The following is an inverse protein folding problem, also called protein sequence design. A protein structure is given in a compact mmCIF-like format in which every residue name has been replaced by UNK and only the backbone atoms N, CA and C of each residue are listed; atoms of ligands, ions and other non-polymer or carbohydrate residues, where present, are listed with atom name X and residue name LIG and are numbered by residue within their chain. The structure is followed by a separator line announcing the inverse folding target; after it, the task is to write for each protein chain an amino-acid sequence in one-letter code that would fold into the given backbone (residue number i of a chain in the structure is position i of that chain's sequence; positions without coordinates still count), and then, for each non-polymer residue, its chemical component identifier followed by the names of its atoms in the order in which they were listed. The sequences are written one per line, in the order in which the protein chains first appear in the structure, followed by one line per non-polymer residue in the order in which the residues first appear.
data_IF_972970904849
#
_entry.id   IF_972970904849
#
_cell.length_a   1.000
_cell.length_b   1.000
_cell.length_c   1.000
_cell.angle_alpha   90.00
_cell.angle_beta   90.00
_cell.angle_gamma   90.00
#
_symmetry.space_group_name_H-M   'P 1'
#
loop_
_entity.id
_entity.type
_entity.pdbx_description
1 polymer ?
#
# COMPACT_ATOMS: atom_id res chain seq x y z
N UNK A 1 2.14 31.00 -19.67
CA UNK A 1 2.73 30.69 -20.05
C UNK A 1 4.18 31.64 -20.21
N UNK A 2 4.49 32.28 -19.46
CA UNK A 2 6.16 33.20 -19.79
C UNK A 2 6.77 32.84 -18.88
N UNK A 3 6.03 32.62 -17.72
CA UNK A 3 6.90 31.94 -16.52
C UNK A 3 7.45 30.05 -16.70
N UNK A 4 6.39 29.77 -17.41
CA UNK A 4 7.32 28.34 -17.90
C UNK A 4 8.07 28.43 -18.97
N UNK A 5 7.95 29.19 -19.97
CA UNK A 5 9.51 29.24 -20.70
C UNK A 5 10.56 29.64 -20.11
N UNK A 6 10.55 30.76 -19.62
CA UNK A 6 11.68 31.22 -18.57
C UNK A 6 12.41 30.22 -17.42
N UNK A 7 11.54 29.20 -17.17
CA UNK A 7 12.37 28.39 -15.88
C UNK A 7 12.34 26.96 -16.89
N UNK A 8 11.86 26.72 -18.18
CA UNK A 8 12.28 25.86 -19.39
C UNK A 8 14.08 26.32 -19.79
N UNK A 9 14.27 27.73 -20.27
CA UNK A 9 14.74 28.15 -20.62
C UNK A 9 16.33 28.30 -19.78
N UNK A 10 16.07 28.61 -18.51
CA UNK A 10 17.08 28.69 -17.73
C UNK A 10 17.32 26.83 -17.18
N UNK A 11 16.21 25.85 -17.13
CA UNK A 11 17.13 24.93 -16.78
C UNK A 11 17.64 23.94 -18.45
N UNK A 12 17.57 24.58 -19.68
CA UNK A 12 18.29 24.35 -20.80
C UNK A 12 19.78 25.04 -20.41
N UNK A 13 19.60 26.09 -20.12
CA UNK A 13 21.24 26.88 -20.22
C UNK A 13 22.17 26.06 -18.93
N UNK A 14 21.22 25.72 -17.57
CA UNK A 14 21.66 25.24 -16.46
C UNK A 14 22.49 24.01 -16.89
N UNK A 15 21.87 23.10 -17.83
CA UNK A 15 22.33 21.96 -18.17
C UNK A 15 23.45 22.09 -19.09
N UNK A 16 23.21 22.61 -19.86
CA UNK A 16 24.34 23.29 -21.41
C UNK A 16 25.48 23.60 -20.59
N UNK A 17 25.30 24.41 -19.30
CA UNK A 17 26.38 24.52 -18.25
C UNK A 17 27.43 23.42 -17.58
N UNK A 18 26.34 22.61 -17.28
CA UNK A 18 27.04 20.81 -16.92
C UNK A 18 27.50 20.44 -17.63
N UNK A 19 27.08 19.97 -18.87
CA UNK A 19 27.48 19.09 -19.93
C UNK A 19 28.94 19.85 -20.44
N UNK A 20 29.20 21.47 -20.79
CA UNK A 20 30.33 22.23 -21.18
C UNK A 20 31.49 21.41 -19.74
N UNK A 21 31.01 21.31 -18.32
CA UNK A 21 31.90 21.25 -17.70
C UNK A 21 32.14 19.83 -17.07
N UNK A 22 31.69 18.79 -18.09
CA UNK A 22 31.63 17.48 -18.24
C UNK A 22 32.49 17.29 -19.42
N UNK A 23 32.63 17.74 -20.15
CA UNK A 23 33.36 17.60 -21.27
C UNK A 23 32.07 16.70 -22.47
N UNK A 24 30.94 16.93 -22.37
CA UNK A 24 30.36 16.31 -23.02
C UNK A 24 29.69 17.31 -24.02
N UNK A 25 29.71 16.76 -25.44
CA UNK A 25 29.01 17.79 -26.31
C UNK A 25 27.22 17.68 -26.38
N UNK A 26 26.86 16.69 -26.28
CA UNK A 26 25.76 16.52 -26.41
C UNK A 26 24.49 15.66 -25.71
N UNK A 27 23.41 16.15 -24.88
CA UNK A 27 22.62 15.65 -23.55
C UNK A 27 22.22 14.14 -24.24
N UNK A 28 22.51 13.66 -25.45
CA UNK A 28 21.85 12.48 -25.75
C UNK A 28 23.07 11.71 -26.03
N UNK A 29 24.08 11.85 -25.71
CA UNK A 29 25.19 11.02 -25.81
C UNK A 29 25.86 10.13 -23.87
N UNK A 30 24.71 10.97 -23.19
CA UNK A 30 24.41 10.16 -21.56
C UNK A 30 23.75 9.18 -21.77
N UNK A 31 24.00 8.28 -21.18
CA UNK A 31 22.69 7.23 -20.37
C UNK A 31 21.88 7.60 -19.97
N UNK A 32 20.88 7.61 -19.51
CA UNK A 32 19.57 7.51 -18.26
C UNK A 32 19.80 8.10 -17.31
N UNK A 33 20.64 7.19 -16.37
CA UNK A 33 21.10 7.67 -15.13
C UNK A 33 21.76 8.68 -14.84
N UNK A 34 22.36 8.80 -16.26
CA UNK A 34 23.91 10.26 -16.41
C UNK A 34 22.95 12.03 -16.54
N UNK A 35 21.60 10.95 -17.60
CA UNK A 35 20.79 12.22 -17.89
C UNK A 35 20.02 12.77 -16.65
N UNK A 36 19.56 12.03 -15.33
CA UNK A 36 18.42 12.48 -14.29
C UNK A 36 19.75 13.13 -13.40
N UNK A 37 21.09 12.83 -13.58
CA UNK A 37 22.15 13.05 -12.70
C UNK A 37 22.16 14.69 -13.04
N UNK A 38 22.50 14.66 -14.21
CA UNK A 38 22.20 16.12 -14.80
C UNK A 38 21.62 17.16 -14.86
N UNK A 39 20.23 16.33 -14.93
CA UNK A 39 19.14 17.41 -14.65
C UNK A 39 18.67 17.61 -13.35
N UNK A 40 19.05 16.87 -12.65
CA UNK A 40 18.99 16.80 -11.01
C UNK A 40 20.20 17.97 -10.36
N UNK A 41 21.52 18.10 -10.85
CA UNK A 41 22.58 19.39 -10.60
C UNK A 41 21.68 20.62 -11.48
N UNK A 42 21.40 20.20 -13.04
CA UNK A 42 20.81 21.14 -13.13
C UNK A 42 19.53 22.50 -11.86
N UNK A 43 18.67 21.30 -11.67
CA UNK A 43 17.58 21.92 -10.78
C UNK A 43 18.40 22.53 -10.06
N UNK A 44 18.83 21.66 -9.17
CA UNK A 44 20.04 22.75 -7.70
C UNK A 44 20.39 23.26 -7.96
N UNK A 45 21.06 23.88 -8.83
CA UNK A 45 21.82 25.33 -9.48
C UNK A 45 21.06 26.59 -9.81
N UNK A 46 19.53 26.29 -10.27
CA UNK A 46 18.87 26.96 -10.47
C UNK A 46 18.18 26.99 -8.64
N UNK A 47 18.11 26.52 -7.33
CA UNK A 47 17.63 26.74 -6.27
C UNK A 47 18.84 27.42 -5.10
N UNK A 48 20.42 27.59 -6.17
CA UNK A 48 21.03 28.14 -4.70
C UNK A 48 21.34 29.68 -5.67
N UNK A 49 21.35 30.48 -6.34
CA UNK A 49 21.18 31.07 -7.19
C UNK A 49 20.49 32.46 -6.44
N UNK A 50 21.08 33.00 -5.39
CA UNK A 50 20.03 34.16 -4.72
C UNK A 50 19.60 35.54 -5.32
N UNK A 51 18.54 35.01 -6.34
CA UNK A 51 17.47 36.16 -6.65
C UNK A 51 16.16 35.66 -7.17
N UNK A 52 15.17 36.23 -7.04
CA UNK A 52 13.89 35.33 -7.23
C UNK A 52 13.84 34.68 -8.31
N UNK A 53 13.51 33.28 -7.48
CA UNK A 53 14.16 32.10 -8.19
C UNK A 53 12.89 32.05 -9.38
N UNK A 54 13.43 31.57 -10.71
CA UNK A 54 12.25 31.54 -11.33
C UNK A 54 11.77 30.31 -11.09
N UNK A 55 12.19 28.87 -10.64
CA UNK A 55 11.09 28.36 -10.03
C UNK A 55 10.30 28.36 -8.78
N UNK A 56 10.59 29.40 -8.05
CA UNK A 56 9.71 29.91 -6.95
C UNK A 56 8.27 30.53 -7.47
N UNK A 57 8.95 31.22 -8.95
CA UNK A 57 7.96 32.31 -9.31
C UNK A 57 7.05 31.50 -10.15
N UNK A 58 7.42 30.46 -10.95
CA UNK A 58 6.59 29.72 -11.46
C UNK A 58 5.41 28.77 -10.27
N UNK A 59 6.23 28.33 -9.98
CA UNK A 59 5.59 27.37 -8.61
C UNK A 59 4.52 28.66 -7.65
N UNK A 60 4.61 29.43 -7.64
CA UNK A 60 4.01 30.98 -7.38
C UNK A 60 2.37 30.75 -7.91
N UNK A 61 2.81 31.29 -9.24
CA UNK A 61 2.40 31.29 -10.47
C UNK A 61 0.97 30.02 -10.96
N UNK A 62 1.72 28.98 -10.37
CA UNK A 62 0.89 27.63 -10.33
C UNK A 62 0.03 27.88 -9.08
N UNK A 63 0.83 27.95 -8.03
CA UNK A 63 -0.47 27.77 -6.76
C UNK A 63 -1.13 28.79 -6.81
N UNK A 64 -1.09 30.55 -7.59
CA UNK A 64 -2.11 31.12 -7.60
C UNK A 64 -3.33 30.90 -8.41
N UNK A 65 -2.97 30.30 -9.56
CA UNK A 65 -3.98 29.92 -10.40
C UNK A 65 -4.94 28.36 -10.21
N UNK A 66 -3.72 27.48 -9.35
CA UNK A 66 -4.37 26.04 -8.78
C UNK A 66 -5.31 26.64 -8.00
N UNK A 67 -5.29 27.55 -6.43
CA UNK A 67 -5.95 28.36 -5.57
C UNK A 67 -7.06 28.72 -6.36
N UNK A 68 -7.49 30.05 -7.25
CA UNK A 68 -8.44 30.45 -7.73
C UNK A 68 -9.02 29.55 -8.50
N UNK A 69 -8.53 28.29 -9.40
CA UNK A 69 -9.13 27.43 -10.27
C UNK A 69 -10.11 26.69 -8.75
N UNK A 70 -9.41 25.64 -7.83
CA UNK A 70 -10.23 25.37 -7.10
C UNK A 70 -11.29 25.93 -6.46
N UNK A 71 -10.75 27.32 -5.66
CA UNK A 71 -11.84 27.78 -5.66
C UNK A 71 -13.46 28.10 -6.12
N UNK A 72 -12.93 28.91 -7.65
CA UNK A 72 -13.72 28.33 -8.63
C UNK A 72 -14.73 27.44 -8.53
N UNK A 73 -14.15 26.51 -8.55
CA UNK A 73 -15.23 25.19 -9.03
C UNK A 73 -16.04 24.71 -7.90
N UNK A 74 -15.20 25.09 -6.63
CA UNK A 74 -15.98 24.88 -5.35
C UNK A 74 -17.02 25.76 -4.82
N UNK A 75 -17.07 27.03 -5.22
CA UNK A 75 -18.11 28.13 -4.96
C UNK A 75 -19.31 27.73 -6.23
N UNK A 76 -18.52 27.32 -7.71
CA UNK A 76 -19.87 26.95 -8.30
C UNK A 76 -20.68 25.47 -7.78
N UNK A 77 -19.93 24.58 -7.64
CA UNK A 77 -20.29 23.31 -6.43
C UNK A 77 -21.40 23.99 -5.26
N UNK A 78 -20.86 24.61 -4.53
CA UNK A 78 -21.90 24.83 -3.16
C UNK A 78 -23.14 26.57 -4.15
N UNK A 79 -23.18 26.43 -5.40
CA UNK A 79 -24.45 27.43 -5.68
C UNK A 79 -25.23 26.03 -6.60
N UNK A 80 -25.17 24.89 -6.65
CA UNK A 80 -26.22 23.54 -6.53
C UNK A 80 -27.23 24.20 -5.70
N UNK A 81 -28.72 23.11 -5.74
CA UNK A 81 -29.29 23.47 -4.60
C UNK A 81 -29.57 22.31 -3.78
N UNK A 82 -29.07 22.69 -2.77
CA UNK A 82 -28.44 21.38 -1.18
C UNK A 82 -27.62 21.18 -1.07
N UNK A 83 -26.45 21.88 -1.05
CA UNK A 83 -25.14 21.06 -0.73
C UNK A 83 -25.05 20.44 0.61
N UNK A 84 -25.01 19.21 0.59
CA UNK A 84 -24.46 18.58 2.12
C UNK A 84 -23.21 18.71 2.47
N UNK A 85 -22.48 19.05 1.59
CA UNK A 85 -21.12 18.97 1.90
C UNK A 85 -20.65 20.28 1.95
N UNK A 86 -19.88 20.34 3.27
CA UNK A 86 -19.01 21.92 3.34
C UNK A 86 -18.18 22.47 2.07
N UNK A 87 -18.00 23.80 2.08
CA UNK A 87 -16.69 24.32 0.98
C UNK A 87 -15.63 23.39 1.11
N UNK A 88 -15.25 22.92 2.55
CA UNK A 88 -14.04 21.99 3.01
C UNK A 88 -14.10 20.69 2.99
N UNK A 89 -14.79 19.99 2.36
CA UNK A 89 -15.55 18.81 2.03
C UNK A 89 -15.09 18.77 0.35
N UNK A 90 -15.79 19.98 -0.50
CA UNK A 90 -15.40 19.66 -1.50
C UNK A 90 -13.79 20.22 -1.75
N UNK A 91 -13.42 20.60 -1.29
CA UNK A 91 -11.99 21.34 -1.28
C UNK A 91 -11.16 19.79 -1.29
N UNK A 92 -11.54 19.13 -0.27
CA UNK A 92 -10.79 17.88 0.01
C UNK A 92 -10.85 16.67 -1.20
N UNK A 93 -11.89 17.29 -1.87
CA UNK A 93 -12.36 16.23 -2.86
C UNK A 93 -11.88 16.31 -3.80
N UNK A 94 -11.51 17.85 -4.13
CA UNK A 94 -10.60 18.00 -5.30
C UNK A 94 -8.80 18.04 -5.12
N UNK A 95 -8.84 18.35 -4.14
CA UNK A 95 -7.18 17.74 -4.03
C UNK A 95 -7.15 15.84 -4.16
N UNK A 96 -8.08 14.90 -3.81
CA UNK A 96 -7.82 14.22 -4.08
C UNK A 96 -7.76 13.98 -5.49
N UNK A 97 -8.84 14.13 -6.36
CA UNK A 97 -9.08 14.43 -7.44
C UNK A 97 -7.66 14.27 -8.55
N UNK A 98 -7.33 15.65 -7.83
CA UNK A 98 -5.54 16.12 -8.20
C UNK A 98 -4.83 15.00 -8.09
N UNK A 99 -4.73 14.47 -6.65
CA UNK A 99 -3.29 13.39 -5.98
C UNK A 99 -3.51 12.50 -7.55
N UNK A 100 -4.83 11.47 -7.22
CA UNK A 100 -5.22 10.74 -8.08
C UNK A 100 -4.81 10.83 -9.69
N UNK A 101 -5.10 11.43 -10.27
CA UNK A 101 -4.58 11.97 -11.67
C UNK A 101 -3.43 11.99 -11.66
N UNK A 102 -2.63 13.10 -10.61
CA UNK A 102 -1.15 13.28 -10.59
C UNK A 102 -0.67 11.51 -10.18
N UNK A 103 -1.07 10.43 -9.89
CA UNK A 103 -0.53 9.56 -9.51
C UNK A 103 -0.64 8.21 -10.84
N UNK A 104 -1.44 8.46 -11.77
CA UNK A 104 -2.72 8.07 -12.75
C UNK A 104 -1.37 8.18 -13.88
N UNK A 105 -0.79 9.39 -14.28
CA UNK A 105 -0.21 10.20 -14.94
C UNK A 105 1.24 9.84 -14.93
N UNK A 106 1.83 9.92 -13.25
CA UNK A 106 3.56 10.03 -12.50
C UNK A 106 3.27 8.72 -11.61
N UNK A 107 3.20 7.57 -12.24
CA UNK A 107 3.34 6.16 -10.89
C UNK A 107 4.81 6.54 -10.56
N UNK A 108 5.77 6.45 -10.48
CA UNK A 108 7.42 7.20 -9.88
C UNK A 108 7.15 7.91 -9.17
N UNK A 109 6.17 9.13 -9.00
CA UNK A 109 6.03 9.64 -8.05
C UNK A 109 5.40 8.74 -7.08
N UNK A 110 5.26 7.82 -6.91
CA UNK A 110 4.45 7.49 -5.59
C UNK A 110 5.05 7.24 -3.71
N UNK A 111 6.65 7.59 -4.37
CA UNK A 111 7.55 7.83 -2.89
C UNK A 111 6.62 8.70 -2.29
N UNK A 112 6.34 10.22 -2.75
CA UNK A 112 5.57 10.97 -2.57
C UNK A 112 4.43 11.10 -1.37
N UNK A 113 3.69 9.67 -1.42
CA UNK A 113 2.84 9.11 -0.35
C UNK A 113 3.31 8.81 1.02
N UNK A 114 4.57 8.74 1.25
CA UNK A 114 5.67 8.75 2.33
C UNK A 114 5.00 9.86 2.84
N UNK A 115 4.42 11.34 2.83
CA UNK A 115 4.28 12.48 3.10
C UNK A 115 2.87 11.66 4.02
N UNK A 116 2.17 11.03 3.57
CA UNK A 116 1.06 10.08 4.63
C UNK A 116 1.44 8.98 5.44
N UNK A 117 2.66 8.79 6.06
CA UNK A 117 3.50 8.21 7.17
C UNK A 117 2.61 8.64 8.36
N UNK A 118 2.41 7.62 9.08
CA UNK A 118 0.94 8.26 10.21
C UNK A 118 -0.29 8.96 10.25
N UNK A 119 -0.64 9.18 8.89
CA UNK A 119 -1.92 9.68 8.80
C UNK A 119 -2.88 8.73 7.40
N UNK A 120 -3.91 8.93 7.80
CA UNK A 120 -4.75 7.64 6.92
C UNK A 120 -5.25 8.48 5.63
N UNK A 121 -4.86 7.63 4.54
CA UNK A 121 -5.25 8.04 3.35
C UNK A 121 -6.30 8.00 3.17
N UNK A 122 -7.33 8.78 2.29
CA UNK A 122 -8.17 9.23 1.61
C UNK A 122 -8.64 7.72 1.15
N UNK A 123 -9.77 7.57 0.61
CA UNK A 123 -9.98 6.15 -0.32
C UNK A 123 -9.70 6.01 -1.69
N UNK A 124 -9.75 7.16 -2.08
CA UNK A 124 -9.67 7.50 -3.38
C UNK A 124 -7.94 7.50 -3.84
N UNK A 125 -7.21 7.82 -3.05
CA UNK A 125 -6.02 8.05 -3.05
C UNK A 125 -5.41 6.62 -2.69
N UNK A 126 -5.81 6.09 -1.46
CA UNK A 126 -5.38 4.61 -1.05
C UNK A 126 -5.72 3.62 -2.56
N UNK A 127 -6.58 3.43 -2.95
CA UNK A 127 -6.54 2.36 -4.34
C UNK A 127 -5.78 2.70 -5.28
N UNK A 128 -5.35 3.94 -5.51
CA UNK A 128 -5.01 4.02 -6.85
C UNK A 128 -2.94 4.32 -6.00
N UNK A 129 -2.81 4.58 -5.07
CA UNK A 129 -1.57 4.57 -4.35
C UNK A 129 -1.19 2.67 -4.19
N UNK A 130 -2.12 2.21 -3.39
CA UNK A 130 -1.78 0.96 -3.60
C UNK A 130 -1.84 0.18 -4.96
N UNK A 131 -2.72 0.28 -6.12
CA UNK A 131 -2.32 -0.09 -7.38
C UNK A 131 -0.79 0.42 -7.66
N UNK A 132 -0.47 1.69 -7.18
CA UNK A 132 0.64 1.77 -7.79
C UNK A 132 2.22 1.01 -6.96
N UNK A 133 1.94 0.88 -5.75
CA UNK A 133 2.80 0.60 -4.84
C UNK A 133 2.32 -1.52 -5.40
N UNK A 134 1.76 -1.58 -5.53
CA UNK A 134 1.25 -3.05 -6.22
C UNK A 134 1.32 -3.78 -7.26
N UNK A 135 1.99 -3.09 -8.14
CA UNK A 135 1.61 -2.88 -9.53
C UNK A 135 3.02 -4.30 -10.43
N UNK A 136 2.32 -5.29 -10.73
CA UNK A 136 2.65 -6.30 -11.24
C UNK A 136 1.87 -6.54 -12.93
N UNK A 137 2.44 -6.18 -14.00
CA UNK A 137 2.15 -6.33 -15.42
C UNK A 137 1.69 -7.85 -15.64
N UNK A 138 2.75 -7.98 -15.24
CA UNK A 138 2.94 -9.84 -15.49
C UNK A 138 1.58 -10.80 -14.89
N UNK A 139 1.23 -10.23 -13.52
CA UNK A 139 0.20 -10.91 -13.23
C UNK A 139 -1.21 -10.72 -13.69
N UNK A 140 -1.31 -9.73 -14.02
CA UNK A 140 -2.79 -8.80 -14.66
C UNK A 140 -2.42 -9.53 -15.99
N UNK A 141 -1.30 -9.56 -16.82
CA UNK A 141 -1.19 -9.83 -18.35
C UNK A 141 -1.72 -11.58 -18.78
N UNK A 142 -0.66 -12.04 -17.67
CA UNK A 142 -1.37 -13.65 -17.52
C UNK A 142 -2.96 -14.00 -16.83
N UNK A 143 -3.56 -13.15 -15.63
CA UNK A 143 -4.73 -13.33 -15.89
C UNK A 143 -5.19 -12.98 -17.16
N UNK A 144 -5.22 -12.06 -17.63
CA UNK A 144 -6.29 -12.13 -18.78
C UNK A 144 -6.19 -12.99 -20.08
N UNK A 145 -4.46 -13.41 -20.20
CA UNK A 145 -4.02 -14.39 -21.12
C UNK A 145 -5.43 -15.59 -21.04
N UNK A 146 -5.06 -15.73 -19.68
CA UNK A 146 -5.36 -17.23 -18.94
C UNK A 146 -7.07 -17.17 -19.45
N UNK A 147 -8.01 -16.22 -19.21
CA UNK A 147 -9.16 -16.18 -19.07
C UNK A 147 -9.68 -15.82 -20.38
N UNK A 148 -9.03 -15.04 -21.43
CA UNK A 148 -9.16 -15.32 -22.98
C UNK A 148 -9.16 -16.81 -23.43
N UNK A 149 -7.93 -17.47 -23.22
CA UNK A 149 -7.49 -18.45 -23.87
C UNK A 149 -8.32 -19.69 -23.49
N UNK A 150 -8.84 -19.69 -21.66
CA UNK A 150 -9.16 -20.74 -21.23
C UNK A 150 -9.90 -20.12 -19.96
N UNK A 151 -11.29 -19.81 -20.08
CA UNK A 151 -12.11 -19.38 -18.86
C UNK A 151 -12.07 -20.67 -17.89
N UNK A 152 -11.83 -21.64 -18.20
CA UNK A 152 -11.80 -22.53 -16.86
C UNK A 152 -10.67 -23.14 -15.92
N UNK A 153 -9.47 -22.64 -16.73
CA UNK A 153 -7.94 -22.53 -16.24
C UNK A 153 -7.93 -21.69 -15.01
N UNK A 154 -8.84 -20.78 -15.16
CA UNK A 154 -8.89 -19.18 -13.93
C UNK A 154 -9.61 -19.97 -12.57
N UNK A 155 -10.40 -20.71 -12.58
CA UNK A 155 -10.99 -21.64 -11.90
C UNK A 155 -10.26 -22.90 -10.89
N UNK A 156 -10.33 -22.35 -9.68
CA UNK A 156 -9.94 -23.60 -9.04
C UNK A 156 -11.06 -24.99 -8.94
N UNK A 157 -9.94 -26.29 -8.98
CA UNK A 157 -11.19 -27.23 -8.63
C UNK A 157 -11.94 -27.23 -7.43
N UNK A 158 -11.30 -26.36 -6.53
CA UNK A 158 -11.66 -27.05 -4.75
C UNK A 158 -12.79 -25.12 -4.49
N UNK A 159 -13.23 -24.33 -6.11
CA UNK A 159 -13.51 -23.07 -6.12
C UNK A 159 -15.03 -23.12 -5.00
N UNK A 160 -16.60 -24.11 -4.93
CA UNK A 160 -17.32 -24.39 -4.02
C UNK A 160 -16.58 -24.52 -2.64
N UNK A 161 -15.37 -24.91 -2.33
CA UNK A 161 -14.97 -24.96 -1.09
C UNK A 161 -14.52 -23.46 -0.40
N UNK A 162 -13.33 -22.96 -1.21
CA UNK A 162 -13.05 -21.74 -1.83
C UNK A 162 -14.47 -20.46 -0.90
N UNK A 163 -15.54 -20.64 -1.48
CA UNK A 163 -16.83 -19.82 -1.75
C UNK A 163 -17.62 -19.96 0.03
N UNK A 164 -17.46 -21.51 0.39
CA UNK A 164 -18.01 -21.67 1.87
C UNK A 164 -16.79 -21.27 2.64
N UNK A 165 -15.53 -21.37 2.81
CA UNK A 165 -14.71 -20.57 3.69
C UNK A 165 -14.57 -19.51 3.64
N UNK A 166 -15.12 -18.49 2.37
CA UNK A 166 -15.28 -16.93 2.45
C UNK A 166 -16.47 -16.85 3.17
N UNK A 167 -17.90 -17.32 3.01
CA UNK A 167 -19.12 -17.35 3.73
C UNK A 167 -18.77 -17.52 5.60
N UNK A 168 -17.91 -18.81 5.77
CA UNK A 168 -17.59 -19.02 6.97
C UNK A 168 -16.90 -17.72 7.56
N UNK A 169 -15.45 -17.10 6.94
CA UNK A 169 -14.66 -16.37 7.37
C UNK A 169 -15.42 -14.80 7.60
N UNK A 170 -16.68 -14.71 6.44
CA UNK A 170 -17.29 -13.26 7.11
C UNK A 170 -18.23 -13.92 7.93
N UNK A 171 -18.43 -14.88 8.25
CA UNK A 171 -19.36 -14.90 9.45
C UNK A 171 -18.74 -14.29 10.98
N UNK A 172 -17.43 -14.80 11.27
CA UNK A 172 -16.29 -14.54 12.13
C UNK A 172 -16.22 -12.68 12.18
N UNK A 173 -16.31 -12.17 11.41
CA UNK A 173 -15.94 -10.61 11.12
C UNK A 173 -16.85 -9.51 11.70
N UNK A 174 -16.48 -8.89 12.49
CA UNK A 174 -17.58 -7.58 13.14
C UNK A 174 -18.43 -6.86 11.92
N UNK A 175 -17.46 -6.47 10.64
CA UNK A 175 -17.67 -5.82 9.45
C UNK A 175 -18.24 -6.60 8.28
N UNK A 176 -18.33 -8.41 8.55
CA UNK A 176 -18.86 -9.78 7.84
C UNK A 176 -20.21 -9.13 7.48
N UNK A 177 -21.10 -8.99 7.72
CA UNK A 177 -22.24 -9.13 7.48
C UNK A 177 -22.36 -7.98 5.80
N UNK A 178 -22.17 -6.88 6.65
CA UNK A 178 -21.94 -5.70 5.17
C UNK A 178 -21.03 -6.14 4.25
N UNK A 179 -20.17 -6.99 4.26
CA UNK A 179 -19.16 -7.37 3.21
C UNK A 179 -19.75 -8.54 2.52
N UNK A 180 -20.39 -9.44 3.26
CA UNK A 180 -21.30 -10.79 2.94
C UNK A 180 -22.54 -10.60 2.18
N UNK A 181 -23.06 -9.23 2.66
CA UNK A 181 -24.50 -8.55 1.59
C UNK A 181 -23.92 -8.19 0.37
N UNK A 182 -22.55 -7.61 0.14
CA UNK A 182 -22.34 -7.93 -1.08
C UNK A 182 -22.02 -8.57 -2.36
N UNK A 183 -22.89 -8.64 -3.43
CA UNK A 183 -21.98 -9.73 -4.01
C UNK A 183 -21.42 -9.18 -4.94
N UNK A 184 -20.59 -8.30 -5.08
CA UNK A 184 -19.46 -7.45 -5.64
C UNK A 184 -18.28 -7.88 -4.67
N UNK A 185 -18.37 -7.72 -3.89
CA UNK A 185 -17.23 -7.93 -2.82
C UNK A 185 -16.97 -9.51 -2.75
N UNK A 186 -17.88 -10.43 -2.39
CA UNK A 186 -17.66 -11.85 -2.05
C UNK A 186 -17.63 -12.91 -3.79
N UNK A 187 -17.97 -12.31 -4.68
CA UNK A 187 -17.55 -12.73 -6.04
C UNK A 187 -15.96 -12.19 -6.10
N UNK A 188 -15.62 -10.92 -6.14
CA UNK A 188 -14.09 -10.78 -6.54
C UNK A 188 -13.36 -11.72 -5.31
N UNK A 189 -13.29 -11.68 -3.92
CA UNK A 189 -12.61 -12.79 -3.05
C UNK A 189 -12.48 -13.61 -3.42
N UNK A 190 -13.76 -14.56 -4.11
CA UNK A 190 -13.94 -15.78 -4.37
C UNK A 190 -12.54 -16.14 -5.57
N UNK A 191 -13.19 -15.16 -6.56
CA UNK A 191 -12.36 -15.01 -7.97
C UNK A 191 -10.62 -14.91 -7.90
N UNK A 192 -10.30 -13.93 -6.64
CA UNK A 192 -9.02 -13.56 -6.64
C UNK A 192 -8.94 -14.78 -5.64
N UNK A 193 -9.04 -15.65 -5.06
CA UNK A 193 -8.91 -16.95 -4.43
C UNK A 193 -8.37 -17.91 -5.35
N UNK A 194 -9.69 -18.50 -6.10
CA UNK A 194 -9.72 -19.12 -7.04
C UNK A 194 -8.88 -19.38 -8.51
N UNK A 195 -8.22 -17.84 -8.73
CA UNK A 195 -7.07 -18.10 -9.43
C UNK A 195 -5.81 -18.17 -9.06
N UNK A 196 -5.85 -17.57 -7.89
CA UNK A 196 -4.30 -17.71 -7.00
C UNK A 196 -4.36 -19.24 -6.94
N UNK A 197 -5.33 -19.99 -6.27
CA UNK A 197 -5.07 -21.42 -6.53
C UNK A 197 -4.62 -22.24 -7.96
N UNK A 198 -5.49 -22.08 -8.41
CA UNK A 198 -5.34 -22.63 -9.73
C UNK A 198 -3.41 -21.98 -10.64
N UNK A 199 -3.20 -21.01 -10.09
CA UNK A 199 -1.77 -20.20 -10.69
C UNK A 199 -1.20 -21.09 -10.10
N UNK A 200 -1.47 -21.87 -8.52
CA UNK A 200 -0.08 -22.66 -8.16
C UNK A 200 -0.13 -24.51 -8.42
N UNK A 201 -1.26 -24.33 -9.66
CA UNK A 201 -1.21 -25.54 -10.28
C UNK A 201 -2.34 -26.82 -9.45
N UNK A 202 -2.36 -26.15 -8.35
CA UNK A 202 -3.62 -27.13 -7.55
C UNK A 202 -2.61 -27.94 -7.15
N UNK A 203 -1.57 -27.55 -6.24
CA UNK A 203 -0.27 -28.16 -5.58
C UNK A 203 -0.57 -28.17 -4.19
N UNK A 204 -1.57 -27.60 -3.65
CA UNK A 204 -1.88 -26.93 -2.32
C UNK A 204 -2.81 -26.57 -1.75
N UNK A 205 -3.83 -26.71 -0.74
CA UNK A 205 -5.08 -26.01 -0.56
C UNK A 205 -4.41 -24.69 0.03
N UNK A 206 -5.34 -23.90 -0.15
CA UNK A 206 -5.20 -22.04 0.11
C UNK A 206 -4.96 -22.25 1.80
N UNK A 207 -4.02 -21.34 2.06
CA UNK A 207 -4.02 -20.90 3.80
C UNK A 207 -5.01 -20.13 4.01
N UNK A 208 -5.46 -20.64 5.72
CA UNK A 208 -6.23 -19.94 6.50
C UNK A 208 -5.86 -17.97 5.86
N UNK A 209 -4.57 -17.96 6.39
CA UNK A 209 -4.19 -16.59 6.13
C UNK A 209 -4.21 -15.43 4.69
N UNK A 210 -4.49 -16.56 3.40
CA UNK A 210 -4.42 -16.26 2.45
C UNK A 210 -6.28 -15.74 2.00
N UNK A 211 -7.54 -16.23 2.56
CA UNK A 211 -8.36 -15.73 3.08
C UNK A 211 -8.29 -14.38 3.47
N UNK A 212 -7.96 -14.27 4.59
CA UNK A 212 -7.56 -13.10 5.16
C UNK A 212 -6.94 -11.60 4.43
N UNK A 213 -5.89 -12.13 3.93
CA UNK A 213 -5.67 -10.97 2.83
C UNK A 213 -6.24 -10.22 1.87
N UNK A 214 -7.38 -11.27 1.31
CA UNK A 214 -7.92 -10.75 0.46
C UNK A 214 -8.95 -9.80 1.11
N UNK A 215 -9.64 -9.60 2.01
CA UNK A 215 -10.06 -8.86 2.46
C UNK A 215 -10.01 -7.45 2.54
N UNK A 216 -8.73 -6.98 2.75
CA UNK A 216 -8.37 -5.39 2.48
C UNK A 216 -8.46 -5.00 1.57
N UNK A 217 -8.12 -5.98 0.41
CA UNK A 217 -7.21 -5.85 -0.91
C UNK A 217 -9.12 -5.69 -1.67
N UNK A 218 -10.10 -6.18 -1.30
CA UNK A 218 -11.22 -5.72 -1.88
C UNK A 218 -11.95 -4.41 -1.39
N UNK A 219 -11.73 -4.06 -0.38
CA UNK A 219 -12.01 -3.10 0.41
C UNK A 219 -11.30 -1.80 0.09
N UNK A 220 -10.26 -2.30 -0.67
CA UNK A 220 -9.02 -0.69 -1.21
C UNK A 220 -10.08 -0.49 -2.67
N UNK A 221 -10.89 -1.45 -3.00
CA UNK A 221 -11.74 -0.66 -4.12
C UNK A 221 -12.13 0.25 -4.50
N UNK A 222 -12.02 1.48 -5.26
CA UNK A 222 -12.35 2.71 -5.88
C UNK A 222 -12.81 3.16 -6.82
N UNK A 223 -14.12 3.17 -7.27
CA UNK A 223 -15.11 3.16 -6.18
C UNK A 223 -15.55 1.68 -5.88
N UNK A 224 -16.64 2.08 -4.63
CA UNK A 224 -16.74 0.01 -4.23
C UNK A 224 -17.44 -0.65 -5.59
N UNK A 225 -16.85 -1.78 -5.32
CA UNK A 225 -17.92 -2.97 -5.50
C UNK A 225 -19.50 -2.42 -6.36
N UNK A 226 -20.04 -3.01 -7.12
CA UNK A 226 -21.04 -3.19 -6.69
C UNK A 226 -21.79 -4.21 -5.94
N UNK A 227 -22.94 -3.73 -4.91
CA UNK A 227 -23.38 -4.19 -4.42
C UNK A 227 -24.30 -5.77 -4.70
N UNK A 228 -25.01 -5.40 -5.73
CA UNK A 228 -25.91 -6.73 -6.25
C UNK A 228 -25.37 -7.56 -7.85
N UNK A 229 -24.19 -7.27 -7.79
CA UNK A 229 -23.87 -7.58 -9.38
C UNK A 229 -22.44 -8.62 -9.10
N UNK A 230 -22.13 -9.15 -10.45
CA UNK A 230 -20.80 -9.29 -10.28
C UNK A 230 -19.56 -8.27 -10.58
N UNK A 231 -18.23 -8.05 -10.24
CA UNK A 231 -17.23 -7.13 -10.68
C UNK A 231 -17.22 -7.00 -12.06
N UNK A 232 -16.91 -6.16 -12.58
CA UNK A 232 -16.45 -5.61 -13.72
C UNK A 232 -14.99 -6.55 -14.23
N UNK A 233 -14.34 -7.06 -15.29
CA UNK A 233 -12.94 -7.75 -15.63
C UNK A 233 -11.95 -7.18 -14.87
N UNK A 234 -11.82 -5.25 -15.54
CA UNK A 234 -11.47 -4.61 -15.36
C UNK A 234 -10.69 -4.35 -13.76
N UNK A 235 -11.98 -4.60 -13.31
CA UNK A 235 -11.60 -4.03 -12.01
C UNK A 235 -11.32 -5.38 -11.36
N UNK A 236 -11.65 -6.64 -11.31
CA UNK A 236 -11.27 -8.25 -11.14
C UNK A 236 -9.78 -8.01 -11.26
N UNK A 237 -9.41 -7.71 -12.55
CA UNK A 237 -7.66 -7.87 -12.99
C UNK A 237 -6.49 -7.24 -12.31
N UNK A 238 -7.74 -5.87 -11.64
CA UNK A 238 -6.30 -4.74 -11.01
C UNK A 238 -6.51 -5.51 -9.74
N UNK A 239 -7.39 -6.36 -9.03
CA UNK A 239 -7.30 -6.56 -7.78
C UNK A 239 -6.64 -8.10 -7.66
N UNK A 240 -6.74 -8.60 -8.55
CA UNK A 240 -5.87 -9.77 -8.85
C UNK A 240 -4.18 -9.40 -8.92
N UNK A 241 -4.08 -8.38 -9.92
CA UNK A 241 -2.54 -8.03 -9.65
C UNK A 241 -2.37 -7.20 -8.57
N UNK A 242 -3.20 -6.80 -7.45
CA UNK A 242 -2.53 -6.10 -6.70
C UNK A 242 -2.18 -7.27 -5.35
N UNK A 243 -3.18 -8.48 -5.41
CA UNK A 243 -3.63 -9.59 -4.48
C UNK A 243 -2.36 -10.43 -4.74
N UNK A 244 -1.73 -10.59 -5.71
CA UNK A 244 -0.61 -11.60 -6.62
C UNK A 244 0.64 -10.68 -5.95
N UNK A 245 0.50 -9.54 -6.21
CA UNK A 245 2.09 -8.58 -6.19
C UNK A 245 2.22 -8.72 -4.65
N UNK A 246 1.11 -8.39 -3.68
CA UNK A 246 1.13 -8.46 -2.58
C UNK A 246 1.54 -9.73 -1.64
N UNK A 247 1.27 -10.86 -2.53
CA UNK A 247 1.68 -12.33 -2.01
C UNK A 247 3.28 -12.46 -2.31
N UNK A 248 3.51 -11.70 -2.99
CA UNK A 248 4.78 -11.98 -3.99
C UNK A 248 5.93 -10.95 -2.59
N UNK A 249 5.21 -10.02 -1.93
CA UNK A 249 6.25 -9.15 -0.89
C UNK A 249 6.37 -9.40 0.23
N UNK A 250 5.13 -10.08 0.49
CA UNK A 250 5.18 -10.88 1.73
C UNK A 250 6.47 -11.69 2.53
N UNK A 251 6.51 -11.17 3.63
CA UNK A 251 7.91 -11.93 4.13
C UNK A 251 7.36 -13.67 4.48
N UNK A 252 8.55 -13.87 3.81
CA UNK A 252 8.43 -15.93 3.88
C UNK A 252 7.81 -16.63 5.19
N UNK A 253 8.54 -16.73 6.59
CA UNK A 253 7.63 -16.73 7.55
C UNK A 253 5.86 -16.50 8.00
N UNK A 254 5.54 -15.39 6.75
CA UNK A 254 3.95 -14.76 6.95
C UNK A 254 3.75 -15.75 5.90
N UNK A 255 4.17 -16.87 5.00
CA UNK A 255 3.35 -17.08 4.01
C UNK A 255 3.47 -19.12 4.08
N UNK A 256 4.72 -19.42 4.85
CA UNK A 256 5.47 -20.62 4.85
C UNK A 256 4.82 -21.27 5.80
N UNK A 257 3.55 -20.66 6.37
CA UNK A 257 3.11 -21.13 7.99
C UNK A 257 1.94 -22.46 7.83
N UNK A 258 1.88 -23.18 6.24
CA UNK A 258 1.30 -24.06 5.89
C UNK A 258 2.20 -25.63 5.70
N UNK A 259 3.53 -25.11 6.05
CA UNK A 259 4.58 -26.31 5.64
C UNK A 259 4.84 -27.07 7.36
N UNK A 260 4.00 -26.70 7.80
CA UNK A 260 4.21 -27.68 9.49
C UNK A 260 5.65 -26.98 10.05
N UNK A 261 6.14 -26.04 9.52
CA UNK A 261 7.73 -25.10 9.61
C UNK A 261 7.14 -24.51 11.55
N UNK A 262 7.11 -25.24 12.30
CA UNK A 262 7.17 -24.38 13.88
C UNK A 262 7.36 -23.05 13.69
N UNK A 263 6.34 -22.51 14.47
CA UNK A 263 6.44 -20.82 14.66
C UNK A 263 8.04 -20.51 14.91
N UNK A 264 8.99 -20.95 14.90
CA UNK A 264 10.63 -20.99 15.07
C UNK A 264 11.11 -20.03 14.36
N UNK A 265 10.83 -19.72 13.09
CA UNK A 265 10.98 -18.67 11.93
C UNK A 265 10.50 -17.59 12.18
N UNK A 266 9.56 -17.31 13.25
CA UNK A 266 9.45 -15.60 13.69
C UNK A 266 9.99 -15.57 15.16
N UNK A 267 10.69 -16.50 15.85
CA UNK A 267 11.19 -16.71 17.09
C UNK A 267 12.47 -15.07 16.67
N UNK A 268 13.09 -14.82 16.43
CA UNK A 268 14.03 -13.59 15.66
C UNK A 268 12.82 -12.42 16.10
N UNK A 269 12.03 -12.40 15.32
CA UNK A 269 11.26 -11.26 15.53
C UNK A 269 10.43 -10.77 16.24
N UNK A 270 10.43 -11.81 17.52
CA UNK A 270 9.05 -11.42 18.60
C UNK A 270 10.48 -11.42 19.68
N UNK A 271 11.84 -11.96 19.75
CA UNK A 271 13.08 -11.27 20.50
C UNK A 271 12.86 -9.63 20.47
N UNK A 272 13.12 -9.24 18.71
CA UNK A 272 13.60 -7.88 18.63
C UNK A 272 12.60 -7.11 19.18
N UNK A 273 10.78 -7.77 19.36
CA UNK A 273 10.03 -6.98 19.65
C UNK A 273 9.92 -6.80 21.65
N UNK A 274 10.70 -8.20 21.94
CA UNK A 274 10.63 -8.20 23.03
C UNK A 274 11.76 -6.76 23.68
N UNK A 275 12.49 -6.84 23.00
CA UNK A 275 13.60 -5.77 22.59
C UNK A 275 13.24 -4.22 22.83
N UNK A 276 12.65 -4.15 22.14
CA UNK A 276 11.53 -2.72 21.82
C UNK A 276 11.20 -2.33 23.04
N UNK A 277 10.01 -3.31 23.15
CA UNK A 277 9.25 -3.39 24.72
C UNK A 277 10.08 -2.89 25.75
N UNK A 278 11.10 -3.62 25.94
CA UNK A 278 11.93 -3.21 27.27
C UNK A 278 12.68 -1.36 26.86
N UNK A 279 12.90 -1.26 25.92
CA UNK A 279 13.73 0.10 25.43
C UNK A 279 12.98 1.18 25.93
N UNK A 280 11.53 0.78 24.96
CA UNK A 280 10.03 1.88 25.20
C UNK A 280 9.31 2.17 26.09
N UNK A 281 8.97 0.97 26.62
CA UNK A 281 8.24 0.72 28.17
C UNK A 281 8.32 -0.61 29.14
N UNK A 282 9.44 -0.33 29.83
CA UNK A 282 9.88 -0.38 30.68
C UNK A 282 8.94 -1.32 31.50
N UNK A 283 7.95 0.04 31.79
CA UNK A 283 6.87 -0.81 33.58
C UNK A 283 6.26 -2.00 32.88
N UNK A 284 5.92 -1.97 31.61
CA UNK A 284 4.96 -2.84 30.70
C UNK A 284 5.70 -3.83 30.58
N UNK A 285 6.70 -3.92 29.94
CA UNK A 285 8.13 -5.32 30.26
C UNK A 285 8.05 -5.58 31.13
N UNK A 286 8.18 -5.16 32.61
CA UNK A 286 8.35 -5.32 34.10
C UNK A 286 7.19 -5.94 34.36
N UNK A 287 5.63 -5.45 34.05
CA UNK A 287 4.58 -5.89 34.56
C UNK A 287 4.04 -7.26 33.76
N UNK A 288 4.44 -7.54 32.38
CA UNK A 288 4.36 -8.89 31.90
C UNK A 288 5.22 -9.96 32.25
N UNK A 289 6.57 -9.57 32.70
CA UNK A 289 7.33 -10.46 33.53
C UNK A 289 7.15 -10.52 34.91
N UNK A 290 6.46 -10.07 35.60
CA UNK A 290 5.63 -10.71 37.41
C UNK A 290 4.60 -11.16 36.64
N UNK A 291 3.38 -10.96 35.70
CA UNK A 291 2.52 -11.92 35.43
C UNK A 291 3.04 -13.53 35.62
N UNK A 292 3.93 -13.35 34.57
CA UNK A 292 4.62 -14.91 34.10
C UNK A 292 5.35 -15.47 35.31
N UNK A 293 5.97 -14.16 36.29
CA UNK A 293 7.01 -15.11 37.55
C UNK A 293 6.46 -14.85 38.96
N UNK A 294 4.97 -15.33 39.19
CA UNK A 294 4.43 -14.79 40.22
C UNK A 294 5.99 -15.04 41.51
N UNK A 295 5.89 -14.13 42.54
CA UNK A 295 7.16 -14.27 43.64
C UNK A 295 7.31 -15.45 44.11
N UNK A 296 8.74 -16.29 43.84
CA UNK A 296 8.33 -17.45 44.20
C UNK A 296 9.70 -18.27 43.38
N UNK A 297 9.38 -18.13 42.05
CA UNK A 297 10.41 -19.23 41.13
C UNK A 297 11.50 -18.14 40.93
N UNK A 298 12.31 -19.43 41.74
CA UNK A 298 14.02 -18.80 41.64
C UNK A 298 14.02 -18.69 40.12
N UNK A 299 14.76 -17.32 40.13
CA UNK A 299 15.85 -16.88 38.64
C UNK A 299 16.82 -17.35 38.61
N UNK A 300 16.95 -18.87 38.10
CA UNK A 300 17.95 -19.65 37.90
C UNK A 300 18.00 -18.69 36.04
N UNK A 301 19.15 -17.95 35.90
CA UNK A 301 20.47 -17.54 35.01
C UNK A 301 19.52 -17.59 33.64
N UNK A 302 20.08 -16.09 33.56
CA UNK A 302 19.71 -15.84 32.19
C UNK A 302 19.14 -15.83 30.63
N UNK A 303 18.64 -15.16 30.09
CA UNK A 303 18.38 -15.09 28.08
C UNK A 303 17.42 -16.12 28.33
N UNK A 304 16.88 -16.46 28.60
CA UNK A 304 15.56 -17.43 28.28
C UNK A 304 14.22 -15.92 27.68
N UNK A 305 14.02 -16.34 26.43
CA UNK A 305 12.92 -15.42 25.88
C UNK A 305 11.56 -15.80 25.97
N UNK A 306 11.21 -15.68 27.28
CA UNK A 306 9.78 -16.39 28.02
C UNK A 306 8.75 -15.21 27.61
N UNK A 307 9.02 -13.48 27.17
CA UNK A 307 8.26 -13.04 26.96
C UNK A 307 8.14 -13.14 25.48
N UNK A 308 9.32 -12.74 24.80
CA UNK A 308 8.87 -13.33 23.00
C UNK A 308 8.41 -14.96 22.79
N UNK A 309 8.30 -15.60 23.93
CA UNK A 309 7.59 -17.32 23.86
C UNK A 309 5.82 -16.18 24.34
N UNK A 310 5.78 -15.52 25.30
CA UNK A 310 4.29 -14.79 25.53
C UNK A 310 4.02 -14.41 23.98
N UNK A 311 4.69 -13.24 23.89
CA UNK A 311 4.21 -12.76 22.67
C UNK A 311 4.05 -12.95 21.39
N UNK A 312 4.94 -14.26 20.97
CA UNK A 312 4.47 -15.13 20.26
C UNK A 312 3.40 -15.46 20.46
N UNK A 313 3.09 -16.61 21.33
CA UNK A 313 1.66 -16.86 21.74
C UNK A 313 0.44 -16.25 21.60
N UNK A 314 0.36 -15.02 22.47
CA UNK A 314 -0.43 -13.76 22.07
C UNK A 314 -0.44 -12.99 20.69
N UNK A 315 0.14 -12.86 20.33
CA UNK A 315 0.21 -12.07 19.39
C UNK A 315 0.35 -12.26 17.80
N UNK A 316 1.27 -13.97 17.18
CA UNK A 316 0.66 -14.71 16.54
C UNK A 316 -0.05 -14.49 15.33
N UNK A 317 -1.40 -14.59 16.17
CA UNK A 317 -2.54 -14.36 15.36
C UNK A 317 -2.80 -12.64 14.35
N UNK A 318 -2.14 -11.99 15.02
CA UNK A 318 -2.28 -10.38 14.67
C UNK A 318 -1.22 -10.55 13.49
N UNK A 319 -0.08 -11.37 13.91
CA UNK A 319 0.88 -10.91 12.73
C UNK A 319 0.70 -11.63 11.27
N UNK A 320 0.09 -13.09 11.83
CA UNK A 320 0.10 -14.45 10.76
C UNK A 320 -1.53 -13.54 9.78
N UNK A 321 -2.35 -13.10 10.37
CA UNK A 321 -3.10 -12.41 9.88
C UNK A 321 -2.95 -11.12 9.33
N UNK A 322 -2.25 -10.35 9.60
CA UNK A 322 -2.04 -9.07 9.41
C UNK A 322 -2.87 -7.94 9.96
N UNK A 323 -3.43 -8.41 11.38
CA UNK A 323 -4.68 -7.45 11.84
C UNK A 323 -6.12 -7.75 11.52
N UNK A 324 -6.25 -8.51 10.45
CA UNK A 324 -7.68 -9.21 9.73
C UNK A 324 -8.21 -9.34 11.06
N UNK A 325 -9.04 -9.16 10.76
CA UNK A 325 -10.47 -9.96 11.98
C UNK A 325 -10.04 -9.62 13.25
N UNK A 326 -8.92 -8.58 13.69
CA UNK A 326 -8.74 -8.06 14.94
C UNK A 326 -9.08 -6.47 15.39
N UNK A 327 -9.16 -5.74 14.08
CA UNK A 327 -9.03 -4.25 13.97
C UNK A 327 -10.41 -4.54 13.02
N UNK A 328 -11.12 -3.65 13.61
CA UNK A 328 -12.19 -2.66 12.80
C UNK A 328 -11.30 -2.28 11.63
N UNK A 329 -12.28 -2.13 10.47
CA UNK A 329 -11.85 -1.69 8.74
C UNK A 329 -11.51 -0.48 8.98
N UNK A 330 -11.73 0.37 9.38
CA UNK A 330 -11.07 1.66 9.20
C UNK A 330 -9.75 1.94 9.92
N UNK A 331 -8.95 1.37 11.35
CA UNK A 331 -7.96 0.31 11.37
C UNK A 331 -7.14 -0.12 10.71
N UNK A 332 -8.04 -1.08 10.62
CA UNK A 332 -7.28 -2.35 9.17
C UNK A 332 -6.81 -1.61 8.33
N UNK A 333 -7.42 -0.69 7.45
CA UNK A 333 -7.37 -0.05 6.43
C UNK A 333 -6.01 0.54 6.10
N UNK A 334 -5.92 1.40 7.35
CA UNK A 334 -4.57 2.38 8.37
C UNK A 334 -3.67 2.00 8.03
N UNK A 335 -3.77 -0.05 9.03
CA UNK A 335 -2.35 -0.54 9.08
C UNK A 335 -2.19 -0.41 7.32
N UNK A 336 -2.67 -1.23 6.74
CA UNK A 336 -2.39 -1.51 5.32
C UNK A 336 -1.89 -0.48 4.71
N UNK A 337 -2.68 0.59 5.10
CA UNK A 337 -1.72 2.03 4.50
C UNK A 337 -0.35 1.75 4.81
N UNK A 338 0.12 1.73 6.20
CA UNK A 338 1.22 2.22 6.64
C UNK A 338 2.30 0.97 5.67
N UNK A 339 1.60 -0.36 5.78
CA UNK A 339 2.56 -1.40 5.23
C UNK A 339 2.80 -1.26 4.10
N UNK A 340 2.05 -1.14 3.00
CA UNK A 340 2.31 -1.53 1.51
C UNK A 340 2.63 0.17 1.25
N UNK A 341 2.59 1.76 1.92
CA UNK A 341 3.06 2.76 1.84
C UNK A 341 5.07 2.53 1.75
N UNK A 342 5.24 1.40 2.84
CA UNK A 342 6.96 1.40 2.99
C UNK A 342 7.20 0.51 2.51
N UNK A 343 6.52 -0.62 1.94
CA UNK A 343 7.08 -1.59 1.36
C UNK A 343 8.15 -1.74 0.30
N UNK A 344 8.22 -0.91 -0.54
CA UNK A 344 9.46 0.08 -0.99
C UNK A 344 10.58 0.27 -0.61
N UNK A 345 10.68 0.50 0.93
CA UNK A 345 11.92 1.05 1.51
C UNK A 345 12.86 -0.01 1.27
N UNK A 346 13.80 0.32 1.37
CA UNK A 346 14.94 -0.83 1.60
C UNK A 346 15.31 -1.26 3.20
N UNK A 347 15.53 -2.59 3.03
CA UNK A 347 15.58 -3.10 4.05
C UNK A 347 14.24 -3.06 5.19
N UNK A 348 13.26 -2.24 4.55
CA UNK A 348 11.79 -2.53 5.59
C UNK A 348 11.09 -4.04 5.69
N UNK A 349 11.57 -5.28 5.19
CA UNK A 349 11.15 -6.34 5.64
C UNK A 349 12.31 -7.13 6.28
N UNK A 350 13.67 -6.29 6.75
CA UNK A 350 14.56 -6.85 7.42
C UNK A 350 14.26 -6.30 9.11
N UNK A 351 13.81 -4.77 8.61
CA UNK A 351 13.14 -4.18 9.88
C UNK A 351 12.16 -5.08 10.80
N UNK A 352 10.98 -5.36 9.94
CA UNK A 352 9.81 -6.13 10.04
C UNK A 352 10.12 -7.00 9.90
N UNK A 353 11.09 -7.98 10.32
CA UNK A 353 11.10 -10.00 10.61
C UNK A 353 12.37 -9.69 11.28
#
# INVERSE_FOLDING_TARGET
MYCFMKCTTNIYDAVDQHLAQSHVQYFTDLSDPEKSLVLERAARSLKSVGGSNPYDNLNKKISDLLDKGINSDVSRQLLKEDPLETKTDLLLAKICDGIVSLLRKWPDQKYKLHAFLNQPLPQPIRFVGWNVFLSNHNHRNKFLKDLSTNPRSILSPMDAEIQRNCDAFMATLPAGPSMADSRGNMSSMKAILSYHHSSLGNKRDLAESEYYYTLPIVLSHNPPLPRNEKPYEKSLSILIEMYLTFLDILPPPLIQSHLNSTTQDLEPWFRKVEFHLKEIDRPVYNHLRMVLYPQGAQMANSDDPYIALLLKKCCYPWFKFLFVGCLNVDPLMYVWDQYIITSDLPNFHDELI
#
